data_IF_544822767359
#
_entry.id   IF_544822767359
#
_cell.length_a   1.000
_cell.length_b   1.000
_cell.length_c   1.000
_cell.angle_alpha   90.00
_cell.angle_beta   90.00
_cell.angle_gamma   90.00
#
_symmetry.space_group_name_H-M   'P 1'
#
loop_
_entity.id
_entity.type
_entity.pdbx_description
1 polymer ?
#
# COMPACT_ATOMS: atom_id res chain seq x y z
N UNK A 1 39.21 13.46 40.38
CA UNK A 1 37.68 12.98 40.65
C UNK A 1 37.03 11.73 39.35
N UNK A 2 37.28 11.17 39.24
CA UNK A 2 36.88 10.18 38.19
C UNK A 2 35.70 9.72 38.31
N UNK A 3 35.00 9.57 37.05
CA UNK A 3 33.54 9.52 36.72
C UNK A 3 33.55 8.00 36.79
N UNK A 4 32.90 7.49 37.26
CA UNK A 4 32.41 5.67 37.81
C UNK A 4 31.50 5.74 36.71
N UNK A 5 32.84 4.05 35.68
CA UNK A 5 32.70 3.42 34.51
C UNK A 5 30.93 2.91 34.49
N UNK A 6 29.95 2.73 35.53
CA UNK A 6 28.64 1.95 35.66
C UNK A 6 28.01 3.35 35.26
N UNK A 7 27.91 4.86 34.75
CA UNK A 7 26.90 5.63 34.97
C UNK A 7 26.81 5.60 33.20
N UNK A 8 27.76 5.16 32.45
CA UNK A 8 27.55 5.41 31.01
C UNK A 8 26.75 4.58 30.56
N UNK A 9 26.77 3.23 31.16
CA UNK A 9 25.30 1.89 31.21
C UNK A 9 23.95 2.64 31.15
N UNK A 10 23.90 2.82 31.88
CA UNK A 10 22.62 2.91 32.53
C UNK A 10 21.65 4.16 30.99
N UNK A 11 22.49 5.04 30.47
CA UNK A 11 22.23 6.45 29.55
C UNK A 11 22.58 5.24 28.23
N UNK A 12 23.08 4.54 27.71
CA UNK A 12 23.12 3.94 26.73
C UNK A 12 22.35 3.10 26.79
N UNK A 13 21.48 2.47 27.40
CA UNK A 13 20.41 1.50 27.73
C UNK A 13 19.16 2.39 27.34
N UNK A 14 19.21 3.46 27.85
CA UNK A 14 17.85 4.43 27.91
C UNK A 14 18.06 5.17 26.55
N UNK A 15 18.99 5.48 25.72
CA UNK A 15 19.43 5.40 24.34
C UNK A 15 19.15 4.18 23.25
N UNK A 16 18.98 2.98 23.64
CA UNK A 16 18.86 1.78 23.05
C UNK A 16 17.35 1.83 23.28
N UNK A 17 17.04 2.00 24.07
CA UNK A 17 14.92 2.34 24.11
C UNK A 17 14.64 3.77 23.23
N UNK A 18 15.22 4.10 22.73
CA UNK A 18 14.21 5.52 21.56
C UNK A 18 14.19 4.56 20.40
N UNK A 19 14.18 3.80 20.11
CA UNK A 19 14.23 3.07 18.54
C UNK A 19 12.75 1.78 18.32
N UNK A 20 11.66 1.64 19.19
CA UNK A 20 10.52 0.82 18.90
C UNK A 20 9.71 2.04 19.27
N UNK A 21 9.51 3.09 17.97
CA UNK A 21 8.53 3.71 18.17
C UNK A 21 7.39 2.58 17.62
N UNK A 22 5.96 2.01 17.82
CA UNK A 22 5.25 1.30 17.20
C UNK A 22 5.30 1.58 15.37
N UNK A 23 4.97 0.54 15.11
CA UNK A 23 5.46 0.87 13.19
C UNK A 23 4.27 1.36 12.93
N UNK A 24 4.82 2.81 12.20
CA UNK A 24 3.68 3.23 12.08
C UNK A 24 2.95 2.71 10.91
N UNK A 25 1.58 2.93 10.88
CA UNK A 25 0.64 2.03 10.54
C UNK A 25 0.79 2.45 9.07
N UNK A 26 1.35 3.16 8.07
CA UNK A 26 1.95 2.56 7.38
C UNK A 26 3.06 2.34 6.71
N UNK A 27 3.96 2.15 7.48
CA UNK A 27 4.79 1.17 7.48
C UNK A 27 4.31 -0.86 7.47
N UNK A 28 3.76 -0.69 8.39
CA UNK A 28 3.57 -2.30 8.52
C UNK A 28 2.25 -2.25 7.49
N UNK A 29 1.19 -1.87 6.73
CA UNK A 29 1.03 -1.61 5.65
C UNK A 29 1.42 -2.01 4.33
N UNK A 30 2.73 -0.82 4.42
CA UNK A 30 3.45 -1.00 3.16
C UNK A 30 4.14 -3.01 3.08
N UNK A 31 4.68 -2.76 4.34
CA UNK A 31 5.39 -4.37 4.24
C UNK A 31 4.24 -5.42 4.39
N UNK A 32 3.23 -5.25 4.48
CA UNK A 32 2.19 -6.54 4.19
C UNK A 32 1.77 -6.52 2.66
N UNK A 33 1.77 -5.01 2.16
CA UNK A 33 1.85 -4.91 0.58
C UNK A 33 3.19 -5.70 -0.11
N UNK A 34 4.36 -5.22 0.27
CA UNK A 34 5.73 -5.41 -0.13
C UNK A 34 5.83 -7.15 0.01
N UNK A 35 5.95 -8.00 0.81
CA UNK A 35 5.37 -9.39 1.39
C UNK A 35 4.54 -10.10 0.14
N UNK A 36 2.97 -9.65 0.32
CA UNK A 36 2.18 -10.15 -0.80
C UNK A 36 2.78 -10.13 -2.24
N UNK A 37 3.36 -9.06 -2.86
CA UNK A 37 3.93 -8.96 -4.22
C UNK A 37 5.10 -9.90 -4.21
N UNK A 38 5.83 -10.91 -3.29
CA UNK A 38 6.82 -11.11 -3.70
C UNK A 38 8.32 -10.49 -3.63
N UNK A 39 8.24 -9.35 -3.42
CA UNK A 39 9.05 -7.75 -3.64
C UNK A 39 9.04 -7.32 -5.78
N UNK A 40 7.98 -7.91 -5.76
CA UNK A 40 8.12 -7.05 -6.95
C UNK A 40 8.10 -5.42 -7.63
N UNK A 41 7.60 -5.06 -6.15
CA UNK A 41 7.46 -3.79 -5.92
C UNK A 41 8.03 -3.12 -4.50
N UNK A 42 8.90 -2.50 -5.11
CA UNK A 42 10.17 -2.06 -3.84
C UNK A 42 9.46 -1.25 -2.83
N UNK A 43 9.74 -1.68 -1.88
CA UNK A 43 9.44 -1.23 -0.14
C UNK A 43 8.90 0.65 -0.26
N UNK A 44 10.74 1.01 -0.42
CA UNK A 44 10.54 2.84 -0.96
C UNK A 44 8.87 3.15 -1.61
N UNK A 45 8.77 2.28 -2.75
CA UNK A 45 7.95 2.58 -3.94
C UNK A 45 6.47 2.85 -3.05
N UNK A 46 6.23 1.88 -2.17
CA UNK A 46 4.69 1.46 -1.70
C UNK A 46 4.77 2.81 -0.77
N UNK A 47 5.94 2.81 0.22
CA UNK A 47 5.90 4.03 1.26
C UNK A 47 5.48 5.41 0.21
N UNK A 48 6.39 5.78 -0.55
CA UNK A 48 5.81 6.89 -1.28
C UNK A 48 4.23 7.23 -1.97
N UNK A 49 3.69 5.51 -2.51
CA UNK A 49 2.37 5.67 -2.63
C UNK A 49 1.25 5.58 -1.35
N UNK A 50 1.95 5.67 -0.44
CA UNK A 50 0.91 5.69 0.69
C UNK A 50 0.87 7.04 1.41
N UNK A 51 1.82 7.61 1.23
CA UNK A 51 1.95 8.74 1.83
C UNK A 51 1.36 9.76 0.62
N UNK A 52 1.50 9.47 -0.94
CA UNK A 52 0.76 10.44 -1.57
C UNK A 52 -0.60 10.48 -1.49
N UNK A 53 -1.22 8.90 -1.52
CA UNK A 53 -2.61 9.11 -1.42
C UNK A 53 -3.28 8.71 -0.06
N UNK A 54 -2.62 8.40 1.24
CA UNK A 54 -3.26 7.73 2.49
C UNK A 54 -3.22 6.51 2.58
N UNK A 55 -3.12 6.38 3.92
CA UNK A 55 -3.04 4.89 4.20
C UNK A 55 -4.57 4.13 3.79
N UNK A 56 -5.46 4.73 3.97
CA UNK A 56 -6.81 3.96 3.92
C UNK A 56 -7.38 3.79 2.51
N UNK A 57 -7.36 4.64 1.76
CA UNK A 57 -6.98 4.57 -0.28
C UNK A 57 -5.72 3.05 -0.70
N UNK A 58 -5.18 3.22 -0.13
CA UNK A 58 -3.99 2.43 -0.39
C UNK A 58 -4.46 0.75 0.13
N UNK A 59 -5.08 0.85 1.51
CA UNK A 59 -5.87 -0.50 1.62
C UNK A 59 -6.98 -1.06 1.34
N UNK A 60 -7.47 -0.07 0.62
CA UNK A 60 -9.18 -0.21 0.19
C UNK A 60 -8.33 -0.92 -1.41
N UNK A 61 -7.76 -0.11 -2.02
CA UNK A 61 -7.31 -0.73 -3.45
C UNK A 61 -6.25 -2.21 -3.76
N UNK A 62 -5.73 -2.55 -2.23
CA UNK A 62 -4.77 -3.54 -2.29
C UNK A 62 -5.99 -4.64 -1.39
N UNK A 63 -7.28 -4.23 -0.77
CA UNK A 63 -8.07 -5.35 -1.06
C UNK A 63 -8.92 -5.83 -2.16
N UNK A 64 -9.11 -5.06 -2.58
CA UNK A 64 -9.76 -4.96 -4.35
C UNK A 64 -8.50 -5.83 -4.99
N UNK A 65 -7.28 -5.60 -5.26
CA UNK A 65 -6.09 -6.60 -5.81
C UNK A 65 -6.25 -8.33 -5.26
N UNK A 66 -6.15 -8.27 -3.98
CA UNK A 66 -6.35 -9.47 -3.64
C UNK A 66 -7.48 -10.27 -3.76
N UNK A 67 -8.46 -9.48 -4.23
CA UNK A 67 -9.94 -10.37 -4.23
C UNK A 67 -10.11 -10.81 -5.98
N UNK A 68 -8.83 -9.68 -6.63
CA UNK A 68 -9.31 -9.63 -8.41
C UNK A 68 -8.62 -11.51 -8.81
N UNK A 69 -8.99 -12.17 -9.77
CA UNK A 69 -8.87 -13.12 -10.74
C UNK A 69 -7.60 -12.60 -11.74
N UNK A 70 -6.30 -12.02 -11.05
CA UNK A 70 -6.00 -11.51 -12.55
C UNK A 70 -4.60 -11.90 -11.48
N UNK A 71 -4.15 -12.12 -13.19
CA UNK A 71 -2.38 -13.12 -13.19
C UNK A 71 -1.60 -12.01 -12.42
N UNK A 72 -1.13 -10.67 -13.05
CA UNK A 72 -0.35 -10.07 -12.34
C UNK A 72 -0.36 -8.93 -11.59
N UNK A 73 -0.79 -9.15 -10.54
CA UNK A 73 -1.30 -8.65 -9.18
C UNK A 73 -0.66 -7.24 -9.00
N UNK A 74 0.87 -7.13 -8.92
CA UNK A 74 1.44 -6.12 -8.66
C UNK A 74 1.53 -4.90 -9.72
N UNK A 75 0.77 -5.26 -11.01
CA UNK A 75 0.75 -4.41 -12.35
C UNK A 75 -0.96 -4.01 -12.13
N UNK A 76 -1.77 -4.80 -11.43
CA UNK A 76 -2.99 -4.41 -11.48
C UNK A 76 -3.11 -3.11 -10.31
N UNK A 77 -2.37 -3.47 -9.19
CA UNK A 77 -2.14 -2.46 -7.87
C UNK A 77 -1.52 -1.49 -8.62
N UNK A 78 -0.27 -1.22 -8.94
CA UNK A 78 -0.02 0.07 -9.62
C UNK A 78 -0.78 0.88 -10.60
N UNK A 79 -1.51 -0.23 -11.22
CA UNK A 79 -2.82 0.91 -12.11
C UNK A 79 -3.53 1.42 -11.63
N UNK A 80 -4.25 0.60 -10.71
CA UNK A 80 -5.03 1.04 -9.63
C UNK A 80 -4.67 2.46 -8.82
N UNK A 81 -3.48 2.36 -8.55
CA UNK A 81 -3.08 3.54 -7.53
C UNK A 81 -3.02 4.83 -8.59
N UNK A 82 -2.64 4.53 -9.88
CA UNK A 82 -2.37 5.46 -10.61
C UNK A 82 -3.86 5.96 -11.28
N UNK A 83 -4.45 4.89 -11.18
CA UNK A 83 -5.92 5.40 -11.99
C UNK A 83 -6.81 6.11 -10.84
N UNK A 84 -6.79 6.55 -9.54
CA UNK A 84 -6.97 7.23 -8.78
C UNK A 84 -7.13 9.04 -8.94
N UNK A 85 -7.10 9.19 -10.00
CA UNK A 85 -8.36 10.00 -9.67
C UNK A 85 -9.62 9.84 -9.33
N UNK A 86 -10.27 9.82 -8.14
CA UNK A 86 -11.00 10.13 -7.83
C UNK A 86 -12.13 8.85 -8.51
N UNK A 87 -12.31 7.47 -7.57
CA UNK A 87 -12.94 6.70 -8.00
C UNK A 87 -14.03 6.27 -7.17
N UNK A 88 -14.63 7.03 -6.48
CA UNK A 88 -16.12 7.12 -5.16
C UNK A 88 -17.04 6.39 -6.02
N UNK A 89 -16.84 4.84 -6.04
CA UNK A 89 -18.40 4.43 -5.59
C UNK A 89 -19.01 5.09 -6.80
N UNK A 90 -19.01 4.03 -8.43
CA UNK A 90 -19.98 3.93 -9.54
C UNK A 90 -19.56 2.43 -9.38
N UNK A 91 -20.13 1.87 -8.52
CA UNK A 91 -20.96 0.63 -8.31
C UNK A 91 -22.49 0.25 -8.45
N UNK A 92 -22.71 1.07 -9.41
CA UNK A 92 -24.01 0.35 -9.80
C UNK A 92 -24.49 1.10 -10.97
N UNK A 93 -23.42 1.41 -12.13
CA UNK A 93 -24.34 1.09 -13.58
C UNK A 93 -22.90 0.35 -13.97
N UNK A 94 -22.59 -1.08 -14.29
CA UNK A 94 -22.86 -1.50 -15.60
C UNK A 94 -23.60 -2.86 -15.09
N UNK A 95 -25.19 -2.49 -14.80
CA UNK A 95 -25.91 -3.97 -15.13
C UNK A 95 -26.06 -3.90 -16.68
N UNK A 96 -25.46 -5.23 -17.03
CA UNK A 96 -26.42 -6.57 -18.05
C UNK A 96 -26.50 -5.64 -19.44
N UNK A 97 -26.33 -6.84 -20.26
CA UNK A 97 -26.79 -7.01 -21.75
C UNK A 97 -26.24 -6.08 -22.87
N UNK A 98 -26.12 -6.46 -23.78
CA UNK A 98 -25.53 -7.72 -24.87
C UNK A 98 -25.80 -7.25 -26.12
N UNK A 99 -25.23 -8.28 -27.26
CA UNK A 99 -24.89 -7.59 -28.41
C UNK A 99 -25.81 -6.94 -29.45
N UNK A 100 -25.49 -5.81 -30.53
CA UNK A 100 -25.55 -5.95 -31.70
C UNK A 100 -24.48 -4.66 -32.47
N UNK A 101 -23.79 -5.79 -33.12
CA UNK A 101 -23.14 -5.31 -34.30
C UNK A 101 -24.23 -5.11 -35.65
N UNK A 102 -24.43 -5.56 -36.70
CA UNK A 102 -24.33 -4.05 -37.18
C UNK A 102 -25.14 -3.13 -37.94
N UNK A 103 -24.82 -1.81 -38.22
CA UNK A 103 -25.84 -0.67 -39.10
C UNK A 103 -24.92 -0.61 -40.58
N UNK A 104 -25.81 -1.54 -41.19
CA UNK A 104 -25.36 -1.08 -42.79
C UNK A 104 -25.96 0.15 -42.94
N UNK A 105 -25.29 0.64 -43.70
CA UNK A 105 -25.52 2.36 -44.58
C UNK A 105 -25.61 2.38 -45.58
N UNK A 106 -26.93 2.01 -46.41
CA UNK A 106 -27.35 2.39 -47.62
C UNK A 106 -25.84 2.63 -49.15
#
# INVERSE_FOLDING_TARGET
>A
MGKSPGEDYLDVLKARRKEKRPPNREQALAEEIWLFFGKEITFPAILKIIRAKGQQAVYEIWNEVKKAEFPNKPALFLSLVKKEKVFWLDAKKTAKTNGRNPVKHK
#
